data_IF_744961658965
#
_entry.id   IF_744961658965
#
_cell.length_a   1.000
_cell.length_b   1.000
_cell.length_c   1.000
_cell.angle_alpha   90.00
_cell.angle_beta   90.00
_cell.angle_gamma   90.00
#
_symmetry.space_group_name_H-M   'P 1'
#
loop_
_entity.id
_entity.type
_entity.pdbx_description
1 polymer ?
#
# COMPACT_ATOMS: atom_id res chain seq x y z
N UNK A 1 -17.40 -2.95 27.04
CA UNK A 1 -18.24 -4.21 26.41
C UNK A 1 -16.67 -5.08 26.22
N UNK A 2 -16.93 -6.23 25.97
CA UNK A 2 -15.48 -6.51 25.58
C UNK A 2 -15.30 -7.07 23.66
N UNK A 3 -14.09 -5.97 23.49
CA UNK A 3 -14.01 -6.02 21.91
C UNK A 3 -14.16 -7.17 21.24
N UNK A 4 -13.98 -8.35 21.14
CA UNK A 4 -14.35 -9.38 21.11
C UNK A 4 -15.72 -9.80 20.74
N UNK A 5 -16.40 -9.56 21.57
CA UNK A 5 -17.83 -9.64 21.67
C UNK A 5 -18.58 -8.80 20.38
N UNK A 6 -17.81 -7.83 20.31
CA UNK A 6 -18.62 -6.58 19.67
C UNK A 6 -17.61 -7.25 17.80
N UNK A 7 -16.35 -7.60 17.76
CA UNK A 7 -15.81 -8.16 16.47
C UNK A 7 -17.00 -9.33 15.95
N UNK A 8 -17.54 -10.12 17.07
CA UNK A 8 -18.57 -11.39 16.61
C UNK A 8 -20.07 -10.85 15.88
N UNK A 9 -20.45 -9.82 16.97
CA UNK A 9 -21.46 -9.14 16.09
C UNK A 9 -21.57 -8.22 15.19
N UNK A 10 -20.68 -7.86 14.72
CA UNK A 10 -20.02 -7.26 13.34
C UNK A 10 -19.90 -8.14 12.52
N UNK A 11 -19.26 -9.10 12.60
CA UNK A 11 -19.09 -10.20 11.71
C UNK A 11 -21.30 -10.57 11.04
N UNK A 12 -21.82 -11.03 12.08
CA UNK A 12 -23.62 -10.90 11.55
C UNK A 12 -24.02 -9.65 11.09
N UNK A 13 -23.38 -8.75 11.61
CA UNK A 13 -24.12 -7.52 10.73
C UNK A 13 -23.90 -6.91 9.32
N UNK A 14 -22.24 -7.33 9.20
CA UNK A 14 -21.85 -6.43 7.74
C UNK A 14 -21.91 -7.64 6.98
N UNK A 15 -21.86 -8.92 7.17
CA UNK A 15 -21.30 -10.27 6.37
C UNK A 15 -22.45 -9.46 4.69
N UNK A 16 -23.98 -9.65 5.55
CA UNK A 16 -24.58 -9.00 4.26
C UNK A 16 -23.78 -8.34 3.31
N UNK A 17 -23.60 -7.44 3.23
CA UNK A 17 -23.32 -6.01 2.70
C UNK A 17 -21.91 -5.84 2.62
N UNK A 18 -20.43 -6.75 2.80
CA UNK A 18 -19.56 -6.63 2.64
C UNK A 18 -19.13 -8.28 1.30
N UNK A 19 -18.30 -7.81 0.99
CA UNK A 19 -17.83 -9.20 0.36
C UNK A 19 -16.87 -9.93 1.14
N UNK A 20 -17.08 -11.14 1.39
CA UNK A 20 -16.36 -12.42 1.85
C UNK A 20 -15.23 -12.36 1.17
N UNK A 21 -13.74 -11.94 1.17
CA UNK A 21 -12.91 -11.49 0.23
C UNK A 21 -11.76 -13.20 0.35
N UNK A 22 -11.25 -13.43 -0.78
CA UNK A 22 -11.08 -14.56 -0.09
C UNK A 22 -9.38 -14.81 -0.29
N UNK A 23 -9.27 -16.15 0.95
CA UNK A 23 -7.68 -16.21 1.12
C UNK A 23 -7.14 -17.00 -0.41
N UNK A 24 -6.15 -16.85 -0.41
CA UNK A 24 -5.32 -17.70 -2.09
C UNK A 24 -4.14 -18.29 -1.07
N UNK A 25 -3.67 -19.23 -1.72
CA UNK A 25 -2.34 -19.75 -1.27
C UNK A 25 -1.64 -19.43 -2.51
N UNK A 26 -0.26 -19.19 -2.11
CA UNK A 26 0.76 -18.27 -3.09
C UNK A 26 2.51 -19.59 -3.19
N UNK A 27 1.92 -20.50 -4.08
CA UNK A 27 2.85 -21.19 -4.01
C UNK A 27 4.09 -20.28 -4.72
N UNK A 28 4.49 -19.39 -5.27
CA UNK A 28 5.24 -18.74 -5.49
C UNK A 28 6.09 -17.80 -4.15
N UNK A 29 5.11 -17.65 -3.72
CA UNK A 29 5.76 -17.08 -2.13
C UNK A 29 6.31 -18.35 -1.30
N UNK A 30 5.14 -19.37 -1.17
CA UNK A 30 5.81 -20.48 -0.18
C UNK A 30 7.07 -20.93 -1.22
N UNK A 31 7.43 -21.25 -1.98
CA UNK A 31 8.72 -21.64 -2.24
C UNK A 31 10.05 -20.89 -2.38
N UNK A 32 9.66 -19.23 -2.08
CA UNK A 32 10.30 -18.38 -2.11
C UNK A 32 11.21 -18.48 -0.82
N UNK A 33 10.13 -18.65 0.34
CA UNK A 33 10.04 -18.65 1.60
C UNK A 33 10.00 -19.79 2.79
N UNK A 34 10.11 -21.00 2.08
CA UNK A 34 9.97 -22.23 2.41
C UNK A 34 8.88 -22.34 3.47
N UNK A 35 7.78 -21.61 3.69
CA UNK A 35 6.58 -21.26 4.55
C UNK A 35 5.45 -21.74 3.68
N UNK A 36 3.91 -22.06 4.32
CA UNK A 36 3.09 -22.14 3.24
C UNK A 36 2.50 -21.08 3.70
N UNK A 37 2.27 -19.92 2.52
CA UNK A 37 1.93 -19.06 2.23
C UNK A 37 0.46 -18.33 1.61
N UNK A 38 -0.27 -17.59 2.60
CA UNK A 38 -1.64 -17.91 1.92
C UNK A 38 -1.95 -15.38 2.03
N UNK A 39 -2.63 -15.57 1.16
CA UNK A 39 -3.03 -14.16 1.01
C UNK A 39 -4.47 -13.93 1.20
N UNK A 40 -5.08 -12.53 2.56
CA UNK A 40 -6.01 -12.46 2.54
C UNK A 40 -6.38 -11.09 1.94
N UNK A 41 -7.33 -11.61 0.75
CA UNK A 41 -7.39 -10.29 -0.36
C UNK A 41 -8.54 -8.88 -0.11
N UNK A 42 -8.32 -8.46 0.52
CA UNK A 42 -9.02 -7.03 1.24
C UNK A 42 -9.08 -5.96 -0.08
N UNK A 43 -7.65 -6.07 -0.90
CA UNK A 43 -8.02 -5.54 -2.11
C UNK A 43 -9.39 -5.79 -2.76
N UNK A 44 -9.59 -6.70 -3.31
CA UNK A 44 -10.72 -6.95 -3.64
C UNK A 44 -12.02 -6.36 -3.14
N UNK A 45 -11.96 -5.98 -2.06
CA UNK A 45 -13.41 -5.45 -1.37
C UNK A 45 -13.84 -4.53 -2.36
N UNK A 46 -14.97 -4.54 -1.87
CA UNK A 46 -16.08 -3.27 -3.30
C UNK A 46 -15.74 -1.74 -3.02
N UNK A 47 -14.76 -1.42 -1.93
CA UNK A 47 -14.14 0.23 -2.19
C UNK A 47 -12.33 0.13 -2.29
N UNK A 48 -12.46 -1.34 -2.63
CA UNK A 48 -10.73 -1.22 -3.20
C UNK A 48 -9.88 -1.94 -2.03
N UNK A 49 -10.77 -2.19 -0.75
CA UNK A 49 -9.99 -2.32 0.69
C UNK A 49 -10.98 -2.87 1.83
N UNK A 50 -10.10 -2.54 2.92
CA UNK A 50 -10.77 -3.54 3.82
C UNK A 50 -11.48 -2.59 4.95
N UNK A 51 -11.51 -0.94 4.54
CA UNK A 51 -12.06 0.06 5.44
C UNK A 51 -13.39 0.23 5.56
N UNK A 52 -14.39 -0.14 4.40
CA UNK A 52 -15.83 -0.69 4.38
C UNK A 52 -16.56 -1.16 5.98
N UNK A 53 -15.73 -2.29 6.19
CA UNK A 53 -15.70 -3.15 7.34
C UNK A 53 -16.20 -2.45 8.85
N UNK A 54 -15.16 -1.48 8.92
CA UNK A 54 -15.35 -0.90 10.34
C UNK A 54 -16.22 0.61 10.16
N UNK A 55 -16.27 0.97 8.88
CA UNK A 55 -17.29 2.23 8.49
C UNK A 55 -18.66 1.64 8.71
N UNK A 56 -18.98 0.48 7.70
CA UNK A 56 -20.33 0.14 8.19
C UNK A 56 -20.99 -0.29 9.50
N UNK A 57 -19.95 -0.88 10.08
CA UNK A 57 -20.28 -1.37 11.32
C UNK A 57 -20.49 -0.10 11.97
N UNK A 58 -19.43 0.90 12.41
CA UNK A 58 -19.85 2.43 12.99
C UNK A 58 -21.05 2.93 12.65
N UNK A 59 -21.24 2.95 11.19
CA UNK A 59 -22.61 3.52 10.88
C UNK A 59 -23.98 2.96 10.92
N UNK A 60 -23.53 1.47 10.90
CA UNK A 60 -24.86 0.55 10.87
C UNK A 60 -25.36 0.85 12.57
N UNK A 61 -24.25 1.29 13.57
CA UNK A 61 -24.84 1.42 14.73
C UNK A 61 -25.17 2.97 15.82
N UNK A 62 -24.87 4.13 14.54
CA UNK A 62 -25.44 5.04 14.48
C UNK A 62 -26.66 5.14 14.26
N UNK A 63 -27.86 3.95 14.01
CA UNK A 63 -28.90 4.27 13.17
C UNK A 63 -30.45 4.30 14.31
N UNK A 64 -29.92 5.72 15.52
CA UNK A 64 -31.29 6.46 16.08
C UNK A 64 -31.62 7.40 15.16
N UNK A 65 -33.19 6.86 14.86
CA UNK A 65 -33.83 8.04 13.67
C UNK A 65 -33.88 9.48 14.35
N UNK A 66 -33.52 9.55 15.95
CA UNK A 66 -33.40 10.93 16.69
C UNK A 66 -32.24 11.98 16.36
N UNK A 67 -31.38 11.35 15.97
CA UNK A 67 -29.66 12.28 15.43
C UNK A 67 -29.89 12.26 14.18
N UNK A 68 -29.63 13.24 13.67
CA UNK A 68 -29.30 14.14 12.07
C UNK A 68 -28.54 13.17 11.41
N UNK A 69 -28.32 12.88 10.01
CA UNK A 69 -28.30 11.56 9.44
C UNK A 69 -26.92 12.07 8.89
N UNK A 70 -26.30 13.20 9.67
CA UNK A 70 -24.85 13.69 8.80
C UNK A 70 -23.52 13.53 9.16
N UNK A 71 -23.04 12.69 8.99
CA UNK A 71 -21.60 11.99 9.23
C UNK A 71 -20.51 12.97 8.23
N UNK A 72 -19.07 13.23 9.47
CA UNK A 72 -18.12 13.73 8.46
C UNK A 72 -16.53 12.78 8.74
N UNK A 73 -15.54 13.04 7.96
CA UNK A 73 -14.94 12.24 8.11
C UNK A 73 -13.35 13.65 7.83
N UNK A 74 -11.76 13.05 7.71
CA UNK A 74 -11.21 13.92 6.99
C UNK A 74 -9.99 12.49 6.38
N UNK A 75 -10.24 12.14 5.30
CA UNK A 75 -9.51 11.30 4.43
C UNK A 75 -9.56 11.97 2.81
N UNK A 76 -8.47 11.52 2.67
CA UNK A 76 -8.24 11.35 1.31
C UNK A 76 -8.03 10.03 0.32
N UNK A 77 -8.37 9.16 0.89
CA UNK A 77 -7.77 7.64 1.11
C UNK A 77 -8.92 6.44 0.87
N UNK A 78 -8.70 5.63 1.53
CA UNK A 78 -9.44 3.91 1.76
C UNK A 78 -10.85 4.63 2.56
N UNK A 79 -10.23 5.11 3.49
CA UNK A 79 -11.44 5.61 4.37
C UNK A 79 -12.55 6.26 4.17
N UNK A 80 -11.89 7.61 3.76
CA UNK A 80 -12.99 8.43 2.52
C UNK A 80 -14.20 7.53 2.03
N UNK A 81 -13.45 6.72 0.98
CA UNK A 81 -14.43 5.73 0.26
C UNK A 81 -15.37 4.89 1.17
N UNK A 82 -14.71 3.85 1.81
CA UNK A 82 -15.43 3.22 2.99
C UNK A 82 -16.73 4.02 3.56
N UNK A 83 -16.33 5.41 3.81
CA UNK A 83 -17.54 6.01 4.69
C UNK A 83 -18.30 6.63 3.26
N UNK A 84 -17.84 6.83 2.69
CA UNK A 84 -18.89 7.77 1.56
C UNK A 84 -20.08 6.22 0.84
N UNK A 85 -19.58 4.77 0.94
CA UNK A 85 -20.00 3.67 0.32
C UNK A 85 -20.80 3.07 1.54
N UNK A 86 -20.28 3.20 2.68
CA UNK A 86 -21.48 2.85 3.90
C UNK A 86 -22.39 4.16 4.20
N UNK A 87 -22.32 5.41 4.18
CA UNK A 87 -23.24 6.12 4.41
C UNK A 87 -24.16 6.04 2.93
N UNK A 88 -23.99 6.13 2.16
CA UNK A 88 -25.08 5.92 0.81
C UNK A 88 -25.97 4.34 1.14
N UNK A 89 -25.42 3.03 1.62
CA UNK A 89 -26.21 2.38 1.82
C UNK A 89 -27.01 2.61 2.70
N UNK A 90 -26.44 3.04 4.02
CA UNK A 90 -27.79 3.13 4.90
C UNK A 90 -28.45 4.46 4.90
N UNK A 91 -28.50 5.66 4.00
CA UNK A 91 -29.12 6.36 3.37
C UNK A 91 -28.71 7.34 4.32
N UNK A 92 -27.62 7.70 4.88
CA UNK A 92 -26.91 9.01 5.65
C UNK A 92 -26.23 9.54 4.29
N UNK A 93 -26.13 11.02 4.71
CA UNK A 93 -25.22 11.55 4.37
C UNK A 93 -24.07 11.81 5.07
N UNK A 94 -23.06 11.62 4.20
CA UNK A 94 -21.78 12.21 4.79
C UNK A 94 -20.61 13.12 3.95
N UNK A 95 -20.02 13.58 4.45
CA UNK A 95 -18.96 14.64 4.09
C UNK A 95 -17.77 14.35 4.44
N UNK A 96 -16.99 14.51 3.35
CA UNK A 96 -15.86 14.16 3.48
C UNK A 96 -14.51 15.14 3.03
N UNK A 97 -14.26 15.58 4.15
CA UNK A 97 -12.74 16.80 4.10
C UNK A 97 -11.62 16.56 3.65
N UNK A 98 -11.61 16.53 2.74
CA UNK A 98 -9.90 16.38 1.89
C UNK A 98 -8.68 17.25 1.75
N UNK A 99 -7.67 17.04 1.58
CA UNK A 99 -6.91 18.70 1.57
C UNK A 99 -7.01 19.00 -0.10
N UNK A 100 -7.06 20.61 -0.64
CA UNK A 100 -6.72 20.60 -1.93
C UNK A 100 -5.66 19.61 -2.65
N UNK A 101 -4.60 19.66 -2.31
CA UNK A 101 -3.83 19.06 -3.34
C UNK A 101 -4.58 17.31 -3.36
N UNK A 102 -5.44 16.49 -3.17
CA UNK A 102 -6.15 15.09 -2.99
C UNK A 102 -6.34 14.57 -4.28
N UNK A 103 -5.04 13.77 -4.72
CA UNK A 103 -5.41 13.33 -6.30
C UNK A 103 -6.99 13.24 -6.59
N UNK A 104 -7.17 13.67 -7.96
CA UNK A 104 -8.96 13.86 -8.87
C UNK A 104 -8.83 12.45 -8.81
N UNK A 105 -8.84 11.18 -8.77
CA UNK A 105 -9.02 9.93 -8.73
C UNK A 105 -9.73 9.89 -7.50
N UNK A 106 -9.22 10.32 -6.46
CA UNK A 106 -9.79 9.33 -5.74
C UNK A 106 -10.79 10.49 -4.59
N UNK A 107 -10.84 11.64 -5.32
CA UNK A 107 -12.02 12.71 -5.04
C UNK A 107 -13.37 12.11 -5.58
N UNK A 108 -13.09 11.59 -7.08
CA UNK A 108 -13.97 11.07 -7.82
C UNK A 108 -14.38 9.96 -7.47
N UNK A 109 -14.26 9.03 -7.36
CA UNK A 109 -14.22 8.12 -6.87
C UNK A 109 -15.25 7.60 -5.46
N UNK A 110 -14.69 9.25 -4.62
CA UNK A 110 -15.38 9.64 -3.38
C UNK A 110 -17.33 9.94 -3.65
N UNK A 111 -17.17 10.71 -4.94
CA UNK A 111 -17.83 11.16 -5.14
C UNK A 111 -18.93 10.19 -5.83
N UNK A 112 -18.48 9.44 -6.30
CA UNK A 112 -19.05 8.35 -7.09
C UNK A 112 -19.99 7.46 -6.10
N UNK A 113 -19.04 7.23 -4.87
CA UNK A 113 -19.79 6.63 -3.46
C UNK A 113 -21.10 6.72 -3.13
N UNK A 114 -21.26 8.81 -3.64
CA UNK A 114 -22.35 9.32 -2.49
C UNK A 114 -21.62 10.34 -1.50
N UNK A 115 -20.45 10.45 -1.22
CA UNK A 115 -19.94 11.49 -0.32
C UNK A 115 -19.61 12.87 -0.79
N UNK A 116 -20.17 13.76 -0.10
CA UNK A 116 -20.14 14.99 -0.77
C UNK A 116 -18.65 15.42 0.05
N UNK A 117 -17.75 15.84 -1.49
CA UNK A 117 -16.25 16.14 -0.79
C UNK A 117 -15.93 17.44 -0.59
N UNK A 118 -15.28 18.21 -0.08
CA UNK A 118 -15.36 19.55 0.37
C UNK A 118 -13.61 19.73 0.53
N UNK A 119 -12.80 20.43 -0.36
CA UNK A 119 -11.86 20.29 -0.09
C UNK A 119 -11.40 21.33 0.53
N UNK A 120 -10.14 21.31 1.48
CA UNK A 120 -10.10 22.04 2.80
C UNK A 120 -8.85 21.98 3.48
N UNK A 121 -7.78 22.74 3.17
CA UNK A 121 -6.51 23.09 3.89
C UNK A 121 -5.30 22.41 2.78
N UNK A 122 -4.21 23.11 3.37
CA UNK A 122 -2.79 22.21 2.71
C UNK A 122 -2.61 20.75 2.54
N UNK A 123 -2.30 20.26 3.55
CA UNK A 123 -2.68 18.77 4.05
C UNK A 123 -3.75 17.91 5.18
N UNK A 124 -3.68 17.20 5.60
CA UNK A 124 -4.81 15.87 5.57
C UNK A 124 -4.82 16.51 7.61
N UNK A 125 -4.08 17.48 8.24
CA UNK A 125 -3.82 17.53 9.22
C UNK A 125 -4.64 18.64 9.78
N UNK A 126 -5.16 19.75 8.40
CA UNK A 126 -6.00 20.99 8.37
C UNK A 126 -7.24 20.61 7.82
N UNK A 127 -7.33 19.22 7.05
CA UNK A 127 -8.15 18.56 6.84
C UNK A 127 -9.22 17.79 7.90
N UNK A 128 -8.37 17.56 8.50
CA UNK A 128 -8.70 17.06 9.92
C UNK A 128 -9.39 17.86 10.33
N UNK A 129 -8.57 19.42 10.75
CA UNK A 129 -9.71 20.82 11.74
C UNK A 129 -10.34 21.14 11.24
N UNK A 130 -10.73 21.09 9.73
CA UNK A 130 -11.93 21.62 9.59
C UNK A 130 -13.05 20.44 9.88
N UNK A 131 -12.51 19.12 9.28
CA UNK A 131 -13.62 17.80 9.89
C UNK A 131 -14.31 17.72 11.55
N UNK A 132 -13.45 18.30 12.40
CA UNK A 132 -13.74 18.73 13.48
C UNK A 132 -14.47 19.33 13.99
N UNK A 133 -14.22 20.84 13.39
CA UNK A 133 -15.38 22.31 13.24
C UNK A 133 -16.26 21.63 13.16
N UNK A 134 -16.57 20.72 11.63
CA UNK A 134 -18.06 20.39 11.23
C UNK A 134 -18.69 19.60 12.86
N UNK A 135 -17.92 19.13 13.14
CA UNK A 135 -18.40 18.19 14.68
C UNK A 135 -18.76 18.63 15.51
N UNK A 136 -18.19 19.80 15.83
CA UNK A 136 -18.65 20.86 16.85
C UNK A 136 -19.91 21.45 16.57
N UNK A 137 -20.31 21.53 15.06
CA UNK A 137 -21.55 21.97 14.54
C UNK A 137 -22.48 20.81 14.44
N UNK A 138 -22.40 19.59 15.02
CA UNK A 138 -23.12 18.29 15.07
C UNK A 138 -23.45 17.34 14.15
N UNK A 139 -22.41 17.42 13.68
CA UNK A 139 -22.52 16.27 12.42
C UNK A 139 -21.34 15.05 13.49
N UNK A 140 -21.23 13.82 13.09
CA UNK A 140 -21.23 12.25 13.52
C UNK A 140 -19.55 12.61 12.97
N UNK A 141 -18.27 12.37 13.65
CA UNK A 141 -16.56 12.38 13.13
C UNK A 141 -16.54 10.60 13.16
N UNK A 142 -16.53 10.63 11.93
CA UNK A 142 -15.78 9.07 11.87
C UNK A 142 -14.32 8.61 11.60
N UNK A 143 -14.11 7.69 12.77
CA UNK A 143 -12.91 8.15 13.09
C UNK A 143 -12.46 6.97 12.32
N UNK A 144 -10.79 7.21 11.46
CA UNK A 144 -10.22 5.70 10.63
C UNK A 144 -9.71 4.76 11.14
N UNK A 145 -9.39 4.58 12.46
CA UNK A 145 -9.02 3.84 13.38
C UNK A 145 -9.48 4.03 14.91
N UNK A 146 -9.10 4.78 15.32
CA UNK A 146 -9.28 5.01 16.72
C UNK A 146 -10.85 4.79 17.21
N UNK A 147 -11.29 3.75 17.01
CA UNK A 147 -13.00 4.37 17.50
C UNK A 147 -12.77 2.54 17.59
N UNK A 148 -13.96 1.66 19.13
CA UNK A 148 -14.34 0.58 19.13
C UNK A 148 -14.88 -0.07 18.12
N UNK A 149 -16.22 0.66 17.22
CA UNK A 149 -16.93 -0.05 16.26
C UNK A 149 -15.93 -0.55 15.09
N UNK A 150 -14.92 1.01 14.64
CA UNK A 150 -14.20 0.29 13.86
C UNK A 150 -13.40 -0.21 14.07
N UNK A 151 -12.64 -0.63 14.92
CA UNK A 151 -12.14 -1.89 15.07
C UNK A 151 -12.56 -3.37 15.47
N UNK A 152 -13.65 -3.24 15.37
CA UNK A 152 -14.81 -4.12 15.47
C UNK A 152 -14.89 -4.59 13.85
N UNK A 153 -15.26 -3.42 13.57
CA UNK A 153 -15.60 -3.91 12.20
C UNK A 153 -14.34 -4.63 11.76
N UNK A 154 -13.44 -4.23 11.77
CA UNK A 154 -12.08 -4.49 10.76
C UNK A 154 -11.74 -6.00 11.25
N UNK A 155 -11.75 -6.42 12.99
CA UNK A 155 -11.60 -7.81 13.35
C UNK A 155 -12.33 -8.72 12.46
N UNK A 156 -13.72 -8.45 12.01
CA UNK A 156 -13.59 -9.77 11.38
C UNK A 156 -13.18 -10.15 10.10
N UNK A 157 -12.00 -9.78 9.55
CA UNK A 157 -10.82 -10.10 8.42
C UNK A 157 -10.24 -11.59 9.76
N UNK A 158 -9.91 -11.12 10.99
CA UNK A 158 -9.42 -12.06 11.61
C UNK A 158 -10.43 -13.45 12.24
N UNK A 159 -11.85 -13.54 12.23
CA UNK A 159 -12.51 -14.42 12.17
C UNK A 159 -12.41 -15.54 10.89
N UNK A 160 -12.91 -14.49 9.31
CA UNK A 160 -12.52 -15.37 8.17
C UNK A 160 -11.20 -16.15 8.29
N UNK A 161 -10.28 -15.07 8.31
CA UNK A 161 -8.65 -16.00 8.64
C UNK A 161 -8.89 -17.70 9.26
N UNK A 162 -9.48 -17.51 10.27
CA UNK A 162 -9.35 -18.80 11.12
C UNK A 162 -10.10 -19.66 10.50
N UNK A 163 -11.23 -19.10 9.85
CA UNK A 163 -11.96 -20.21 9.35
C UNK A 163 -11.41 -21.01 7.84
N UNK A 164 -10.77 -19.89 7.50
CA UNK A 164 -10.41 -20.20 5.87
C UNK A 164 -8.66 -21.16 5.82
N UNK A 165 -8.14 -20.86 7.41
CA UNK A 165 -7.02 -21.16 7.59
C UNK A 165 -6.91 -21.68 9.04
N UNK A 166 -7.58 -22.97 9.51
CA UNK A 166 -7.81 -23.39 10.52
C UNK A 166 -6.04 -23.44 11.78
N UNK A 167 -5.13 -23.83 10.99
CA UNK A 167 -4.14 -24.26 11.50
C UNK A 167 -3.10 -22.96 11.55
N UNK A 168 -3.57 -21.73 11.13
CA UNK A 168 -2.56 -20.57 10.94
C UNK A 168 -2.00 -20.37 11.87
N UNK A 169 -0.54 -19.75 11.47
CA UNK A 169 0.49 -19.65 13.12
C UNK A 169 1.01 -18.15 12.93
N UNK A 170 0.76 -17.69 12.45
CA UNK A 170 1.27 -16.34 11.74
C UNK A 170 0.23 -15.45 10.70
N UNK A 171 0.02 -14.16 11.65
CA UNK A 171 -0.87 -13.35 10.68
C UNK A 171 0.24 -12.12 10.70
N UNK A 172 0.31 -11.40 9.24
CA UNK A 172 1.41 -10.08 9.08
C UNK A 172 0.28 -9.15 8.97
N UNK A 173 0.46 -8.34 9.35
CA UNK A 173 -0.82 -7.19 9.01
C UNK A 173 -0.22 -5.63 8.82
N UNK A 174 -0.48 -4.82 8.00
CA UNK A 174 -0.34 -3.14 7.82
C UNK A 174 -0.55 -2.75 8.92
N UNK A 175 0.80 -2.02 9.62
CA UNK A 175 0.08 -0.76 10.69
C UNK A 175 0.13 0.98 10.49
N UNK A 176 -0.98 1.53 10.29
CA UNK A 176 -0.95 2.68 9.93
C UNK A 176 -1.13 3.58 11.60
N UNK A 177 -2.53 4.07 11.73
CA UNK A 177 -3.19 4.10 13.25
C UNK A 177 -3.53 2.98 14.05
N UNK A 178 -3.36 1.61 13.27
CA UNK A 178 -3.44 0.80 14.09
C UNK A 178 -4.94 -0.24 14.18
N UNK A 179 -6.01 0.52 13.66
CA UNK A 179 -7.31 -0.02 13.58
C UNK A 179 -7.25 -1.92 13.22
N UNK A 180 -6.77 -1.80 12.24
CA UNK A 180 -7.09 -3.49 11.58
C UNK A 180 -6.05 -4.43 12.51
N UNK A 181 -4.65 -4.11 12.90
CA UNK A 181 -4.27 -4.99 13.43
C UNK A 181 -4.56 -5.54 15.09
N UNK A 182 -5.44 -4.35 15.50
CA UNK A 182 -6.15 -4.42 16.53
C UNK A 182 -7.29 -4.79 16.68
N UNK A 183 -7.82 -5.33 15.28
CA UNK A 183 -9.75 -5.73 15.59
C UNK A 183 -8.79 -7.15 15.32
N UNK A 184 -7.87 -7.64 14.60
CA UNK A 184 -7.51 -9.19 13.83
C UNK A 184 -6.73 -9.84 15.31
N UNK A 185 -6.16 -9.13 16.15
CA UNK A 185 -4.98 -9.60 16.90
C UNK A 185 -6.07 -9.58 18.04
N UNK A 186 -6.96 -9.18 18.75
CA UNK A 186 -7.83 -8.87 19.41
C UNK A 186 -8.91 -10.21 19.04
N UNK A 187 -9.89 -11.15 18.23
CA UNK A 187 -10.47 -12.17 18.07
C UNK A 187 -9.34 -13.25 17.66
N UNK A 188 -8.28 -12.87 16.95
CA UNK A 188 -6.95 -14.29 17.08
C UNK A 188 -6.49 -14.37 18.20
N UNK A 189 -5.94 -13.65 19.21
CA UNK A 189 -5.63 -14.34 20.68
C UNK A 189 -6.82 -14.65 21.53
N UNK A 190 -7.76 -14.09 20.93
CA UNK A 190 -9.02 -15.02 21.95
C UNK A 190 -8.90 -16.00 21.59
N UNK A 191 -9.17 -16.28 20.36
CA UNK A 191 -9.51 -17.81 19.76
C UNK A 191 -8.34 -18.90 20.08
N UNK A 192 -7.25 -18.45 19.38
CA UNK A 192 -6.08 -18.69 19.19
C UNK A 192 -4.65 -18.19 19.72
N UNK A 193 -4.13 -18.38 21.30
CA UNK A 193 -4.01 -17.47 21.73
C UNK A 193 -2.18 -17.59 21.04
N UNK A 194 -1.63 -18.88 20.75
CA UNK A 194 -0.19 -19.13 19.93
C UNK A 194 0.12 -18.68 18.71
N UNK A 195 -1.16 -18.15 18.12
CA UNK A 195 -1.05 -17.70 16.41
C UNK A 195 -0.12 -16.09 16.67
N UNK A 196 0.94 -16.10 15.78
CA UNK A 196 1.42 -14.95 15.93
C UNK A 196 1.01 -13.68 15.21
N UNK A 197 0.66 -12.55 15.35
CA UNK A 197 0.62 -11.68 14.81
C UNK A 197 1.51 -10.21 14.90
N UNK A 198 2.29 -10.13 13.03
CA UNK A 198 2.85 -8.98 12.65
C UNK A 198 2.58 -7.89 12.78
N UNK A 199 3.09 -6.68 12.84
CA UNK A 199 2.66 -5.47 12.17
C UNK A 199 4.01 -5.04 11.38
N UNK A 200 3.97 -4.52 10.48
CA UNK A 200 4.23 -3.97 9.11
C UNK A 200 3.99 -2.25 9.15
N UNK A 201 4.84 -1.44 9.33
CA UNK A 201 4.98 -0.28 8.68
C UNK A 201 6.18 0.28 7.73
N UNK A 202 5.90 1.24 7.04
CA UNK A 202 7.35 1.34 6.60
C UNK A 202 8.34 2.47 7.42
N UNK A 203 9.87 2.00 6.92
CA UNK A 203 10.88 2.43 7.49
C UNK A 203 10.20 4.46 7.93
N UNK A 204 9.46 4.83 6.37
CA UNK A 204 9.20 6.22 6.25
C UNK A 204 8.66 6.90 7.72
N UNK A 205 7.63 6.20 8.19
CA UNK A 205 6.65 6.68 9.23
C UNK A 205 6.16 5.35 10.24
N UNK A 206 7.57 5.11 10.88
CA UNK A 206 7.12 4.05 11.95
C UNK A 206 6.69 4.34 13.63
N UNK A 207 5.37 4.97 13.37
CA UNK A 207 4.99 5.61 14.43
C UNK A 207 4.15 4.65 15.66
N UNK A 208 4.07 2.97 15.29
CA UNK A 208 3.67 2.59 16.27
C UNK A 208 4.99 1.28 16.98
N UNK A 209 5.71 0.70 16.03
CA UNK A 209 7.03 1.10 15.99
C UNK A 209 7.83 1.79 17.71
N UNK A 210 8.01 2.63 17.32
CA UNK A 210 8.62 4.13 17.78
C UNK A 210 7.70 4.12 19.32
N UNK A 211 6.39 3.55 18.98
CA UNK A 211 5.58 4.40 20.37
C UNK A 211 6.10 3.04 21.44
N UNK A 212 5.96 1.54 20.62
CA UNK A 212 6.03 0.12 21.50
C UNK A 212 7.51 0.81 22.35
N UNK A 213 8.46 0.78 21.16
CA UNK A 213 9.66 0.79 22.11
C UNK A 213 9.80 2.23 23.28
N UNK A 214 9.06 3.16 23.34
CA UNK A 214 9.07 4.51 24.11
C UNK A 214 8.13 3.71 25.31
N UNK A 215 7.61 2.71 25.16
CA UNK A 215 6.23 2.55 26.06
C UNK A 215 4.93 3.53 26.03
N UNK A 216 5.10 4.65 25.78
CA UNK A 216 3.35 4.80 25.13
C UNK A 216 3.80 6.06 23.77
N UNK A 217 2.48 6.92 23.63
CA UNK A 217 2.06 7.04 22.15
C UNK A 217 3.12 7.99 22.15
N UNK A 218 3.81 8.40 20.63
CA UNK A 218 4.47 9.29 20.06
C UNK A 218 4.20 9.89 19.16
N UNK A 219 4.26 10.70 18.92
CA UNK A 219 4.04 11.31 17.06
C UNK A 219 5.54 11.57 16.72
N UNK A 220 5.75 10.79 15.41
CA UNK A 220 7.20 10.92 14.43
C UNK A 220 6.98 11.67 13.09
N UNK A 221 8.18 12.31 13.10
CA UNK A 221 8.04 12.58 11.21
C UNK A 221 7.99 12.15 10.45
N UNK A 222 7.53 12.50 9.33
CA UNK A 222 6.62 11.34 7.95
C UNK A 222 7.55 11.80 6.89
N UNK A 223 8.40 10.83 6.24
CA UNK A 223 8.50 10.86 5.16
C UNK A 223 7.96 10.45 3.82
N UNK A 224 8.30 10.77 2.73
CA UNK A 224 7.28 10.36 1.71
C UNK A 224 7.25 8.77 1.51
N UNK A 225 6.20 8.02 1.27
CA UNK A 225 6.10 6.95 1.07
C UNK A 225 4.99 6.09 0.31
N UNK A 226 5.30 4.81 -0.18
CA UNK A 226 4.65 4.54 -1.37
C UNK A 226 3.29 3.98 -0.92
N UNK A 227 4.12 3.44 1.32
CA UNK A 227 2.41 3.11 1.33
C UNK A 227 1.84 4.10 2.68
N UNK A 228 1.28 5.31 1.48
CA UNK A 228 0.47 6.40 2.21
C UNK A 228 -0.70 6.01 2.99
N UNK A 229 -1.55 4.50 2.61
CA UNK A 229 -2.59 3.84 3.65
C UNK A 229 -2.05 3.74 5.02
N UNK A 230 -1.10 4.08 5.32
CA UNK A 230 -0.33 3.87 6.94
C UNK A 230 0.29 4.30 7.29
N UNK A 231 0.52 5.82 5.84
CA UNK A 231 1.59 6.72 6.55
C UNK A 231 0.63 7.60 7.92
N UNK A 232 0.90 7.24 8.95
CA UNK A 232 0.36 7.68 10.11
C UNK A 232 1.61 7.99 11.11
N UNK A 233 1.31 9.43 11.71
CA UNK A 233 2.75 9.78 12.06
C UNK A 233 2.45 9.26 13.92
N UNK A 234 1.00 9.31 14.38
CA UNK A 234 0.82 9.08 15.63
C UNK A 234 0.28 7.63 15.55
N UNK A 235 0.07 6.68 16.29
CA UNK A 235 -1.27 5.88 16.79
C UNK A 235 -2.13 5.97 17.32
N UNK A 236 -3.10 5.24 17.58
CA UNK A 236 -4.52 5.50 17.74
C UNK A 236 -4.60 5.36 19.83
N UNK A 237 -5.46 6.21 20.24
CA UNK A 237 -5.40 5.66 21.81
C UNK A 237 -5.89 4.47 22.40
N UNK A 238 -6.93 4.30 21.60
CA UNK A 238 -7.32 3.02 22.17
C UNK A 238 -6.87 2.09 21.03
N UNK A 239 -5.77 2.00 20.35
CA UNK A 239 -5.86 0.98 19.64
C UNK A 239 -4.47 0.27 20.01
N UNK A 240 -3.27 1.86 20.53
CA UNK A 240 -1.82 1.16 21.00
C UNK A 240 -1.70 0.25 22.42
N UNK A 241 -2.59 0.51 23.44
CA UNK A 241 -2.87 -0.45 24.77
C UNK A 241 -3.08 -1.80 23.83
N UNK A 242 -4.21 -2.31 22.47
CA UNK A 242 -4.62 -3.22 22.59
C UNK A 242 -3.35 -3.56 21.50
N UNK A 243 -2.44 -2.95 20.56
CA UNK A 243 -1.02 -3.64 20.04
C UNK A 243 -0.19 -4.09 21.22
N UNK A 244 0.05 -3.36 22.26
CA UNK A 244 1.20 -3.85 23.56
C UNK A 244 0.98 -4.98 23.60
N UNK A 245 -0.56 -5.29 23.85
CA UNK A 245 -0.98 -6.48 24.89
C UNK A 245 -1.10 -7.77 23.65
N UNK A 246 -1.09 -7.18 22.48
CA UNK A 246 -1.72 -8.61 21.38
C UNK A 246 -0.83 -8.44 20.13
N UNK A 247 -0.07 -7.73 20.40
CA UNK A 247 0.70 -7.59 18.41
C UNK A 247 2.14 -8.24 19.05
N UNK A 248 2.39 -9.19 18.69
CA UNK A 248 3.67 -10.13 19.26
C UNK A 248 5.25 -9.47 18.55
N UNK A 249 4.97 -8.54 17.52
CA UNK A 249 6.36 -8.28 16.68
C UNK A 249 5.53 -7.09 15.95
N UNK A 250 6.31 -5.99 15.83
CA UNK A 250 6.08 -4.70 14.75
C UNK A 250 7.54 -4.66 14.19
N UNK A 251 7.56 -5.38 12.83
CA UNK A 251 8.42 -4.75 11.80
C UNK A 251 8.61 -3.21 10.61
N UNK A 252 10.18 -2.97 10.12
CA UNK A 252 9.70 -1.78 9.18
C UNK A 252 10.17 -2.34 7.87
N UNK A 253 9.64 -2.10 6.94
CA UNK A 253 10.25 -2.14 5.79
C UNK A 253 10.49 -1.31 4.54
N UNK A 254 11.24 -1.17 4.14
CA UNK A 254 11.70 0.18 2.88
C UNK A 254 11.34 0.37 1.85
N UNK A 255 11.34 1.60 1.07
CA UNK A 255 9.99 1.94 -0.39
C UNK A 255 10.09 0.96 -1.61
N UNK A 256 11.93 0.69 -1.13
CA UNK A 256 12.19 -0.24 -2.31
C UNK A 256 11.74 -1.82 -2.52
N UNK A 257 11.22 -2.39 -1.08
CA UNK A 257 10.94 -3.28 -0.81
C UNK A 257 9.54 -3.75 -0.96
N UNK A 258 8.65 -2.39 -0.43
CA UNK A 258 7.43 -2.31 -0.89
C UNK A 258 7.20 -2.29 -2.71
N UNK A 259 8.45 -1.83 -3.25
CA UNK A 259 7.86 -1.46 -4.73
C UNK A 259 8.18 -2.93 -5.01
N UNK A 260 9.22 -3.73 -4.99
CA UNK A 260 8.98 -4.90 -5.15
C UNK A 260 8.21 -6.06 -4.87
N UNK A 261 7.27 -5.89 -3.53
CA UNK A 261 6.46 -6.47 -3.48
C UNK A 261 5.03 -6.43 -4.27
N UNK A 262 4.97 -5.05 -4.74
CA UNK A 262 3.64 -4.66 -5.78
C UNK A 262 3.92 -4.88 -6.74
N UNK A 263 5.30 -5.12 -7.21
CA UNK A 263 5.39 -5.50 -9.04
C UNK A 263 5.41 -7.24 -8.07
N UNK A 264 5.78 -7.99 -7.45
CA UNK A 264 5.79 -9.40 -7.79
C UNK A 264 4.16 -9.73 -7.32
N UNK A 265 3.76 -9.18 -6.46
CA UNK A 265 1.83 -9.14 -6.82
C UNK A 265 1.36 -9.82 -7.56
N UNK A 266 2.04 -8.43 -8.53
CA UNK A 266 1.33 -8.52 -9.67
C UNK A 266 1.69 -9.07 -11.07
N UNK A 267 3.05 -9.53 -11.16
CA UNK A 267 3.27 -10.54 -11.84
C UNK A 267 3.17 -12.00 -11.59
N UNK A 268 3.00 -12.51 -10.38
CA UNK A 268 2.64 -13.33 -10.20
C UNK A 268 1.37 -14.16 -9.72
N UNK A 269 0.83 -13.48 -8.96
CA UNK A 269 -0.82 -13.62 -8.87
C UNK A 269 -1.84 -12.87 -9.31
N UNK A 270 -1.55 -11.80 -10.52
CA UNK A 270 -2.68 -10.75 -10.90
C UNK A 270 -3.13 -9.60 -10.33
N UNK A 271 -2.69 -9.78 -8.74
CA UNK A 271 -2.79 -8.96 -7.25
C UNK A 271 -2.24 -6.97 -7.86
N UNK A 272 -3.13 -6.62 -7.38
CA UNK A 272 -2.97 -4.86 -7.86
C UNK A 272 -3.47 -4.68 -6.53
N UNK A 273 -1.75 -4.82 -6.03
CA UNK A 273 -2.13 -3.90 -4.20
C UNK A 273 -1.38 -2.42 -4.33
N UNK A 274 -2.31 -2.33 -3.54
CA UNK A 274 -1.14 -0.68 -2.92
C UNK A 274 -0.17 -0.74 -1.95
N UNK A 275 0.30 0.53 -1.86
CA UNK A 275 1.81 -0.02 -0.67
C UNK A 275 1.73 -0.23 0.37
N UNK A 276 0.56 0.07 1.21
CA UNK A 276 0.18 -0.13 2.07
C UNK A 276 0.00 -1.97 2.48
N UNK A 277 -0.82 -2.33 1.15
CA UNK A 277 -1.14 -4.06 1.11
C UNK A 277 -0.44 -4.78 0.57
N UNK A 278 0.85 -4.32 0.31
CA UNK A 278 2.23 -4.93 -0.29
C UNK A 278 3.11 -5.02 0.90
N UNK A 279 2.77 -4.20 1.76
CA UNK A 279 4.05 -3.74 3.32
C UNK A 279 3.77 -5.25 3.51
N UNK A 280 2.83 -6.46 3.86
CA UNK A 280 2.88 -8.06 4.50
C UNK A 280 4.21 -8.91 3.77
N UNK A 281 3.91 -8.57 2.18
CA UNK A 281 4.81 -9.36 1.11
C UNK A 281 6.11 -9.34 1.33
N UNK A 282 6.55 -7.45 1.54
CA UNK A 282 7.81 -6.96 1.43
C UNK A 282 8.77 -7.69 3.08
N UNK A 283 7.86 -7.45 4.15
CA UNK A 283 7.97 -7.70 5.31
C UNK A 283 8.57 -9.40 5.27
N UNK A 284 7.97 -10.02 4.60
CA UNK A 284 8.18 -11.52 4.64
C UNK A 284 9.22 -11.75 3.74
N UNK A 285 9.58 -10.97 2.39
CA UNK A 285 10.48 -11.23 1.57
C UNK A 285 11.73 -10.43 1.83
N UNK A 286 12.31 -9.64 2.71
CA UNK A 286 13.33 -8.94 3.56
C UNK A 286 13.69 -9.65 4.47
N UNK A 287 13.07 -10.99 5.07
CA UNK A 287 13.74 -11.43 6.11
C UNK A 287 13.32 -10.91 7.53
N UNK A 288 12.44 -9.49 7.41
CA UNK A 288 12.65 -8.93 8.56
C UNK A 288 11.73 -10.43 9.45
N UNK A 289 10.39 -10.50 9.09
CA UNK A 289 9.78 -11.45 9.64
C UNK A 289 10.86 -13.20 10.40
N UNK A 290 10.72 -13.51 11.62
CA UNK A 290 11.39 -14.46 11.77
C UNK A 290 10.18 -15.11 12.66
N UNK A 291 9.40 -15.93 11.96
CA UNK A 291 8.58 -17.26 12.39
C UNK A 291 9.15 -18.59 11.65
N UNK A 292 8.99 -19.37 12.53
CA UNK A 292 9.60 -20.88 12.08
C UNK A 292 8.55 -21.31 11.01
N UNK A 293 8.95 -22.41 10.06
CA UNK A 293 8.00 -22.98 8.87
C UNK A 293 7.01 -23.10 9.52
N UNK A 294 6.00 -22.70 8.84
CA UNK A 294 4.72 -23.21 9.25
C UNK A 294 3.21 -22.60 7.90
N UNK A 295 1.97 -22.28 8.39
CA UNK A 295 1.23 -21.34 7.68
C UNK A 295 1.12 -19.77 7.75
N UNK A 296 1.69 -19.58 7.05
CA UNK A 296 1.34 -18.01 7.33
C UNK A 296 0.06 -16.96 6.13
N UNK A 297 -0.46 -16.40 6.92
CA UNK A 297 -1.45 -15.48 5.92
C UNK A 297 -1.00 -14.11 6.26
N UNK A 298 -1.07 -13.96 5.11
CA UNK A 298 -0.28 -11.23 4.90
C UNK A 298 -2.34 -11.29 4.40
N UNK A 299 -1.93 -10.24 4.97
CA UNK A 299 -3.29 -8.90 4.83
C UNK A 299 -2.46 -8.44 3.89
N UNK A 300 -3.33 -8.31 2.44
CA UNK A 300 -3.26 -7.39 1.36
C UNK A 300 -4.23 -6.45 1.54
N UNK A 301 -3.98 -5.20 2.55
CA UNK A 301 -5.18 -4.72 2.75
C UNK A 301 -6.04 -3.53 2.02
N UNK A 302 -5.00 -3.56 1.01
CA UNK A 302 -6.09 -2.75 -0.25
C UNK A 302 -5.44 -2.42 -1.79
N UNK A 303 -5.89 -1.92 -2.64
CA UNK A 303 -5.39 -2.18 -4.00
C UNK A 303 -5.67 -1.16 -4.64
N UNK A 304 -6.09 0.37 -4.22
CA UNK A 304 -6.13 1.52 -4.28
C UNK A 304 -4.94 2.54 -4.74
N UNK A 305 -4.11 2.25 -5.43
CA UNK A 305 -2.86 2.54 -5.83
C UNK A 305 -3.66 3.33 -7.06
N UNK A 306 -2.38 4.84 -7.18
CA UNK A 306 -2.34 5.30 -8.48
C UNK A 306 -1.59 4.73 -9.65
N UNK A 307 -2.26 5.11 -10.76
CA UNK A 307 -1.94 4.59 -12.26
C UNK A 307 0.03 4.96 -12.54
N UNK A 308 -0.33 6.24 -12.72
CA UNK A 308 0.96 6.65 -12.39
C UNK A 308 2.29 6.27 -11.57
N UNK A 309 1.99 6.39 -9.86
CA UNK A 309 2.30 5.99 -9.64
C UNK A 309 2.99 4.54 -9.72
N UNK A 310 1.83 3.23 -10.27
CA UNK A 310 2.23 2.24 -10.01
C UNK A 310 3.27 1.92 -11.56
N UNK A 311 3.05 3.02 -12.77
CA UNK A 311 4.23 2.69 -13.89
C UNK A 311 5.36 3.12 -12.98
N UNK A 312 5.73 3.72 -12.58
CA UNK A 312 6.87 4.24 -11.79
C UNK A 312 7.81 3.48 -11.26
N UNK A 313 6.94 2.46 -10.16
CA UNK A 313 6.75 1.07 -9.98
C UNK A 313 7.58 0.10 -10.84
N UNK A 314 6.68 -0.26 -11.87
CA UNK A 314 7.51 -1.18 -12.64
C UNK A 314 8.47 -0.66 -13.57
N UNK A 315 8.56 0.50 -13.99
CA UNK A 315 9.74 0.87 -14.68
C UNK A 315 11.04 0.95 -13.30
N UNK A 316 10.98 0.92 -12.31
CA UNK A 316 12.00 0.75 -11.35
C UNK A 316 12.03 -0.52 -10.78
N UNK A 317 11.06 -1.58 -10.71
CA UNK A 317 11.54 -2.90 -10.46
C UNK A 317 12.18 -3.22 -11.94
N UNK A 318 11.52 -3.16 -13.04
CA UNK A 318 12.06 -3.55 -14.35
C UNK A 318 13.48 -2.80 -14.28
N UNK A 319 13.85 -2.09 -13.89
CA UNK A 319 15.34 -1.67 -14.29
C UNK A 319 16.30 -2.12 -13.01
N UNK A 320 15.79 -2.70 -11.93
CA UNK A 320 16.20 -3.62 -10.69
C UNK A 320 16.78 -5.06 -11.39
N UNK A 321 15.57 -5.34 -12.30
CA UNK A 321 15.81 -6.71 -12.31
C UNK A 321 16.30 -7.04 -13.58
N UNK A 322 17.15 -6.02 -13.86
CA UNK A 322 18.00 -5.90 -15.36
C UNK A 322 17.00 -6.29 -16.80
N UNK A 323 16.00 -5.95 -16.36
CA UNK A 323 14.52 -6.30 -18.01
C UNK A 323 14.55 -4.58 -18.49
N UNK A 324 14.88 -3.81 -18.22
CA UNK A 324 15.25 -2.44 -18.58
C UNK A 324 16.78 -2.21 -18.07
N UNK A 325 16.96 -1.23 -19.24
CA UNK A 325 18.37 -0.70 -19.35
C UNK A 325 18.43 0.85 -19.65
N UNK A 326 18.71 2.37 -18.56
CA UNK A 326 19.29 3.16 -19.58
C UNK A 326 20.62 3.40 -19.82
N UNK A 327 21.15 3.78 -21.11
CA UNK A 327 22.46 4.04 -21.68
C UNK A 327 22.72 5.32 -22.14
N UNK A 328 23.40 6.36 -21.44
CA UNK A 328 24.07 7.61 -21.94
C UNK A 328 25.64 7.31 -23.07
N UNK A 329 25.27 7.48 -24.04
CA UNK A 329 26.05 7.64 -25.17
C UNK A 329 26.47 8.85 -25.70
N UNK A 330 28.07 9.40 -25.97
CA UNK A 330 28.27 10.61 -26.47
C UNK A 330 28.64 9.85 -28.12
N UNK A 331 28.04 10.53 -28.78
CA UNK A 331 28.15 9.85 -30.24
C UNK A 331 28.42 10.94 -31.42
N UNK A 332 29.16 10.28 -31.99
CA UNK A 332 29.90 11.98 -33.44
C UNK A 332 29.21 11.94 -33.92
N UNK A 333 28.63 13.19 -34.06
CA UNK A 333 27.38 13.93 -34.51
C UNK A 333 28.32 14.32 -36.33
N UNK A 334 28.09 12.52 -36.84
CA UNK A 334 28.49 12.46 -38.44
C UNK A 334 27.59 11.42 -38.90
N UNK A 335 27.15 11.24 -40.36
CA UNK A 335 26.02 10.58 -41.29
C UNK A 335 26.23 8.82 -40.42
N UNK A 336 25.52 8.22 -40.21
CA UNK A 336 25.20 6.96 -40.12
C UNK A 336 26.33 6.29 -38.67
N UNK A 337 26.25 7.50 -37.88
CA UNK A 337 26.86 7.21 -36.37
C UNK A 337 25.45 6.51 -35.41
N UNK A 338 24.49 6.95 -35.76
CA UNK A 338 23.21 5.98 -34.81
C UNK A 338 23.14 5.00 -35.72
N UNK A 339 23.03 4.49 -36.70
CA UNK A 339 22.67 3.31 -37.22
C UNK A 339 23.61 2.33 -36.76
N UNK A 340 25.15 2.68 -36.68
CA UNK A 340 26.11 1.84 -35.96
C UNK A 340 25.94 1.71 -35.07
N UNK A 341 25.50 2.28 -33.60
CA UNK A 341 25.38 2.36 -32.45
C UNK A 341 23.94 1.48 -32.38
N UNK A 342 22.56 1.96 -33.18
CA UNK A 342 21.65 1.00 -33.04
C UNK A 342 21.88 -0.65 -33.60
N UNK A 343 22.94 -1.11 -34.65
CA UNK A 343 23.35 -1.90 -35.24
C UNK A 343 24.03 -2.89 -33.98
N UNK A 344 24.82 -2.26 -32.81
CA UNK A 344 25.71 -2.89 -32.43
C UNK A 344 24.40 -3.50 -30.91
N UNK A 345 23.46 -2.60 -30.54
CA UNK A 345 22.40 -2.92 -29.94
C UNK A 345 21.27 -4.23 -30.48
N UNK A 346 21.50 -3.78 -31.32
CA UNK A 346 20.68 -5.16 -32.02
C UNK A 346 21.54 -6.82 -32.28
N UNK A 347 22.46 -6.26 -32.63
CA UNK A 347 23.30 -7.79 -32.48
C UNK A 347 23.50 -8.64 -30.96
N UNK A 348 23.28 -7.77 -30.14
CA UNK A 348 22.93 -8.58 -28.97
C UNK A 348 21.76 -8.38 -28.42
N UNK A 349 20.52 -8.50 -29.22
CA UNK A 349 19.06 -8.75 -29.15
C UNK A 349 18.13 -8.25 -27.89
N UNK A 350 18.57 -6.72 -28.00
CA UNK A 350 18.09 -6.12 -26.85
C UNK A 350 17.14 -5.08 -27.91
N UNK A 351 15.85 -4.88 -27.59
CA UNK A 351 14.72 -4.02 -28.23
C UNK A 351 15.33 -2.60 -27.97
N UNK A 352 15.00 -1.88 -28.46
CA UNK A 352 15.09 -0.03 -27.91
C UNK A 352 13.19 0.25 -27.72
N UNK A 353 13.76 0.88 -26.87
CA UNK A 353 12.44 1.31 -26.15
C UNK A 353 11.72 2.64 -26.45
N UNK A 354 13.12 3.62 -26.18
CA UNK A 354 13.25 5.08 -26.62
C UNK A 354 14.73 5.13 -27.20
N UNK A 355 14.80 6.37 -27.99
CA UNK A 355 15.88 6.68 -27.97
C UNK A 355 15.43 8.21 -28.25
N UNK A 356 16.30 8.98 -27.17
CA UNK A 356 16.59 10.95 -27.33
C UNK A 356 17.89 10.83 -28.24
N UNK A 357 18.09 11.91 -28.88
CA UNK A 357 18.89 12.18 -29.36
C UNK A 357 19.15 14.14 -29.36
N UNK A 358 20.06 14.28 -28.57
CA UNK A 358 20.02 15.67 -28.87
C UNK A 358 21.39 16.25 -28.89
N UNK A 359 21.38 17.61 -29.47
CA UNK A 359 22.73 18.29 -30.06
C UNK A 359 22.72 19.41 -29.02
N UNK A 360 21.63 19.88 -28.47
CA UNK A 360 21.41 21.39 -28.30
C UNK A 360 21.99 21.35 -26.83
N UNK A 361 22.18 20.16 -25.70
CA UNK A 361 22.40 20.60 -24.55
C UNK A 361 23.90 21.06 -23.94
N UNK A 362 24.00 21.80 -22.96
CA UNK A 362 24.82 21.88 -22.26
C UNK A 362 26.54 21.63 -22.70
N UNK A 363 26.09 20.56 -21.68
CA UNK A 363 26.94 19.71 -21.87
C UNK A 363 27.71 18.52 -22.96
N UNK A 364 27.13 19.27 -23.85
CA UNK A 364 27.49 18.16 -25.18
C UNK A 364 28.77 18.85 -26.54
N UNK A 365 29.96 18.65 -25.83
CA UNK A 365 31.14 18.85 -26.99
C UNK A 365 30.52 19.58 -28.52
N UNK A 366 30.73 19.89 -29.01
CA UNK A 366 30.78 20.66 -30.61
C UNK A 366 31.42 19.42 -31.33
N UNK A 367 30.61 18.69 -32.13
CA UNK A 367 30.96 17.81 -33.30
C UNK A 367 30.67 16.19 -32.85
N UNK A 368 29.23 16.61 -31.40
CA UNK A 368 29.08 15.15 -30.72
C UNK A 368 28.24 15.65 -30.90
N UNK A 369 27.29 14.64 -30.18
CA UNK A 369 25.73 14.46 -29.97
C UNK A 369 25.07 13.34 -28.69
N UNK A 370 24.53 13.82 -27.99
CA UNK A 370 24.14 13.45 -26.82
C UNK A 370 23.20 11.68 -27.18
N UNK A 371 23.47 10.80 -27.09
CA UNK A 371 22.24 9.54 -27.24
C UNK A 371 22.01 8.72 -25.83
N UNK A 372 20.54 9.37 -25.68
CA UNK A 372 20.38 8.04 -24.38
C UNK A 372 19.38 6.91 -24.85
N UNK A 373 19.50 5.83 -24.67
CA UNK A 373 18.98 4.31 -25.38
C UNK A 373 17.91 3.84 -23.77
N UNK A 374 16.63 3.72 -23.92
CA UNK A 374 15.86 3.11 -23.71
C UNK A 374 15.81 1.57 -23.49
N UNK A 375 16.48 0.93 -23.14
CA UNK A 375 16.76 -0.92 -23.58
C UNK A 375 15.60 -1.73 -22.99
N UNK A 376 14.64 -2.73 -23.70
CA UNK A 376 14.30 -4.01 -22.89
C UNK A 376 15.53 -4.94 -23.15
N UNK A 377 15.70 -5.87 -21.67
CA UNK A 377 17.01 -6.76 -21.83
C UNK A 377 16.08 -7.90 -20.91
N UNK A 378 17.27 -8.61 -21.57
CA UNK A 378 16.86 -10.10 -20.73
C UNK A 378 17.37 -10.30 -19.15
N UNK A 379 18.21 -9.42 -18.79
CA UNK A 379 19.02 -9.66 -17.62
C UNK A 379 20.04 -8.87 -17.29
N UNK A 380 20.99 -8.87 -16.25
CA UNK A 380 21.93 -8.47 -15.86
C UNK A 380 23.29 -8.62 -16.72
N UNK A 381 23.18 -10.29 -17.12
CA UNK A 381 24.17 -10.73 -18.01
C UNK A 381 24.41 -9.85 -19.40
N UNK A 382 23.44 -9.64 -20.38
CA UNK A 382 22.72 -8.98 -21.51
C UNK A 382 23.68 -7.58 -21.47
N UNK A 383 22.98 -7.36 -20.43
CA UNK A 383 23.46 -5.55 -20.24
C UNK A 383 24.66 -5.50 -19.90
N UNK A 384 25.65 -6.46 -19.09
CA UNK A 384 27.12 -6.59 -19.16
C UNK A 384 27.93 -6.30 -20.90
N UNK A 385 26.74 -7.58 -21.81
CA UNK A 385 27.53 -7.73 -22.88
C UNK A 385 27.19 -6.55 -24.01
N UNK A 386 26.34 -5.68 -23.63
CA UNK A 386 25.42 -4.21 -24.70
C UNK A 386 26.95 -3.46 -23.92
N UNK A 387 27.24 -3.34 -22.53
CA UNK A 387 28.34 -2.16 -22.16
C UNK A 387 29.78 -2.38 -22.65
N UNK A 388 30.10 -4.04 -22.73
CA UNK A 388 31.19 -4.66 -23.03
C UNK A 388 31.18 -4.08 -24.59
N UNK A 389 30.39 -4.29 -25.37
CA UNK A 389 30.92 -4.07 -27.04
C UNK A 389 30.32 -2.99 -27.08
N UNK A 390 29.86 -2.08 -26.47
CA UNK A 390 29.71 -0.23 -26.72
C UNK A 390 30.98 0.24 -26.48
N UNK A 391 31.88 -0.17 -25.33
CA UNK A 391 32.80 0.20 -24.84
C UNK A 391 34.14 -0.31 -26.23
N UNK A 392 34.01 -1.32 -26.57
CA UNK A 392 35.33 -1.86 -27.39
C UNK A 392 35.10 -1.36 -28.60
N UNK A 393 33.90 -0.51 -29.37
CA UNK A 393 33.95 0.48 -30.25
C UNK A 393 34.23 1.75 -30.06
N UNK A 394 34.32 2.25 -28.74
CA UNK A 394 35.26 3.55 -28.29
C UNK A 394 34.61 4.32 -27.98
N UNK A 395 33.22 4.19 -26.98
CA UNK A 395 31.64 4.53 -27.07
C UNK A 395 32.01 5.22 -25.34
N UNK A 396 31.87 6.17 -25.14
CA UNK A 396 32.04 6.91 -23.86
C UNK A 396 30.59 6.18 -23.07
N UNK A 397 30.25 5.73 -22.14
CA UNK A 397 29.38 4.73 -21.31
C UNK A 397 29.01 6.17 -20.34
N UNK A 398 28.23 6.48 -20.01
CA UNK A 398 27.52 6.51 -18.41
C UNK A 398 26.68 5.73 -17.72
N UNK A 399 26.23 5.63 -17.01
CA UNK A 399 25.00 4.57 -16.88
C UNK A 399 24.41 5.41 -15.80
N UNK A 400 23.18 5.64 -16.50
CA UNK A 400 22.15 6.38 -15.09
C UNK A 400 21.34 5.50 -14.61
N UNK A 401 21.28 5.12 -13.44
CA UNK A 401 20.22 4.34 -12.64
C UNK A 401 21.15 2.71 -12.90
#
# INVERSE_FOLDING_TARGET
>A
MKLWKEIERAEDQIGKVILRTPVIYSDTLSKLTGKEIFLKLENLQKTGSFKIRGAYYKLSRLSDPKRGREVVTASAGNHAQGVAYASSLLGMHSTIVMPEGAPLAKQMATRAYGGEVILSGQNTDEALCHARRMEEGGKIFIHPFDDEEVIAGQGTIGLEILEEVPDVEGIIVPVGGGGLISGIATIVKKRRPRVRIIGVQSSHVPSALASLRKKRIVEVEAEPTLADGIAVRRVGEITFPIIQKRVDEIVTVEEDEIASAILLLMERKRIVAEGAGATPVAALLSKQVKIKPGKLVLVISGGNIDVHLLDRIIEKGLTQTGRMARFEVLLRDVPGSLTKLTGLVAQRQANILHIIHERAARDIPIGFSKVILILETRGPEQIREIKKGLKEKGYVLQKLG
#
